data_IF_991117778248
#
_entry.id   IF_991117778248
#
_cell.length_a   1.000
_cell.length_b   1.000
_cell.length_c   1.000
_cell.angle_alpha   90.00
_cell.angle_beta   90.00
_cell.angle_gamma   90.00
#
_symmetry.space_group_name_H-M   'P 1'
#
loop_
_entity.id
_entity.type
_entity.pdbx_description
1 polymer ?
#
# COMPACT_ATOMS: atom_id res chain seq x y z
N UNK A 1 22.59 -38.83 -2.08
CA UNK A 1 21.49 -38.03 -1.33
C UNK A 1 22.21 -37.17 -0.88
N UNK A 2 23.02 -36.58 -0.52
CA UNK A 2 23.24 -34.71 0.38
C UNK A 2 22.86 -33.82 -0.97
N UNK A 3 22.74 -34.20 -2.20
CA UNK A 3 22.77 -33.03 -3.31
C UNK A 3 21.70 -32.65 -2.99
N UNK A 4 20.28 -33.18 -2.52
CA UNK A 4 18.73 -33.19 -2.58
C UNK A 4 18.46 -32.13 -1.37
N UNK A 5 18.98 -32.73 -0.13
CA UNK A 5 18.71 -32.20 0.70
C UNK A 5 19.29 -30.08 1.18
N UNK A 6 20.27 -30.26 -0.21
CA UNK A 6 20.55 -28.39 -0.11
C UNK A 6 19.79 -27.93 -1.12
N UNK A 7 19.25 -28.31 -2.20
CA UNK A 7 18.24 -27.83 -2.76
C UNK A 7 16.94 -27.26 -1.89
N UNK A 8 16.34 -27.81 -0.80
CA UNK A 8 15.02 -27.57 -0.59
C UNK A 8 15.53 -26.54 1.21
N UNK A 9 16.60 -26.42 1.38
CA UNK A 9 16.85 -25.24 1.90
C UNK A 9 16.80 -23.19 1.37
N UNK A 10 17.41 -23.95 -0.19
CA UNK A 10 17.44 -22.32 -0.59
C UNK A 10 16.25 -22.33 -1.58
N UNK A 11 14.96 -22.84 -1.08
CA UNK A 11 14.12 -23.06 -1.68
C UNK A 11 12.71 -21.78 -0.51
N UNK A 12 13.41 -21.96 0.83
CA UNK A 12 12.68 -21.57 1.59
C UNK A 12 12.77 -20.29 1.97
N UNK A 13 14.28 -19.79 1.74
CA UNK A 13 14.76 -18.75 2.04
C UNK A 13 14.30 -17.31 1.24
N UNK A 14 13.69 -17.72 -0.37
CA UNK A 14 12.82 -16.55 -0.88
C UNK A 14 11.54 -16.50 -0.61
N UNK A 15 10.69 -16.90 0.59
CA UNK A 15 9.83 -16.68 0.97
C UNK A 15 9.22 -14.95 1.79
N UNK A 16 10.33 -14.45 1.30
CA UNK A 16 10.26 -12.75 1.90
C UNK A 16 10.38 -12.23 0.49
N UNK A 17 8.76 -12.09 0.24
CA UNK A 17 7.98 -11.02 -1.05
C UNK A 17 8.20 -9.90 0.16
N UNK A 18 8.71 -8.66 -0.19
CA UNK A 18 8.13 -7.07 0.56
C UNK A 18 7.28 -6.78 -0.07
N UNK A 19 6.54 -5.91 0.64
CA UNK A 19 5.27 -5.10 0.30
C UNK A 19 5.38 -5.03 -1.36
N UNK A 20 4.64 -4.57 -2.08
CA UNK A 20 4.59 -4.54 -3.26
C UNK A 20 4.47 -2.58 -3.67
N UNK A 21 4.31 -1.85 -2.62
CA UNK A 21 4.01 -0.91 -2.87
C UNK A 21 4.95 -0.02 -1.52
N UNK A 22 5.77 0.34 -1.89
CA UNK A 22 6.52 0.80 -0.47
C UNK A 22 5.89 2.68 -0.25
N UNK A 23 6.50 2.75 0.67
CA UNK A 23 5.84 3.89 1.68
C UNK A 23 6.43 5.09 0.67
N UNK A 24 4.99 5.95 0.28
CA UNK A 24 5.81 7.19 -0.83
C UNK A 24 4.37 8.29 -0.05
N UNK A 25 5.77 9.26 0.75
CA UNK A 25 4.93 10.98 0.65
C UNK A 25 4.76 12.06 -0.20
N UNK A 26 3.89 12.34 -0.48
CA UNK A 26 4.00 13.32 -1.37
C UNK A 26 3.81 15.03 -0.34
N UNK A 27 4.30 16.03 -1.04
CA UNK A 27 3.55 17.29 -0.66
C UNK A 27 2.45 17.28 -0.05
N UNK A 28 2.28 18.33 1.30
CA UNK A 28 0.63 17.78 1.35
C UNK A 28 0.52 19.33 1.69
N UNK A 29 -0.43 20.23 1.44
CA UNK A 29 -0.95 21.50 1.63
C UNK A 29 -0.47 22.33 0.44
N UNK A 30 -1.47 23.56 0.14
CA UNK A 30 -1.26 24.71 -0.55
C UNK A 30 -1.13 26.16 -0.31
N UNK A 31 -0.43 26.79 -0.70
CA UNK A 31 -0.38 27.84 -0.06
C UNK A 31 -1.54 28.32 -0.09
N UNK A 32 -1.76 29.00 1.25
CA UNK A 32 -3.26 29.91 1.56
C UNK A 32 -4.50 29.31 1.74
N UNK A 33 -4.44 27.79 1.68
CA UNK A 33 -5.41 26.81 1.91
C UNK A 33 -5.36 26.36 2.76
N UNK A 34 -6.56 25.86 3.40
CA UNK A 34 -7.38 24.85 4.48
C UNK A 34 -7.25 23.51 3.92
N UNK A 35 -6.94 22.29 3.67
CA UNK A 35 -6.80 21.40 3.63
C UNK A 35 -7.87 20.08 4.13
N UNK A 36 -8.42 19.20 3.41
CA UNK A 36 -9.13 18.12 4.35
C UNK A 36 -8.60 17.05 3.99
N UNK A 37 -8.17 16.13 4.94
CA UNK A 37 -7.62 15.23 4.69
C UNK A 37 -8.55 13.90 4.57
N UNK A 38 -8.65 13.00 3.94
CA UNK A 38 -9.19 11.69 4.01
C UNK A 38 -8.01 10.13 3.66
N UNK A 39 -8.25 9.28 4.48
CA UNK A 39 -7.42 7.85 4.15
C UNK A 39 -8.32 6.67 4.40
N UNK A 40 -7.74 6.15 3.67
CA UNK A 40 -8.96 4.34 3.83
C UNK A 40 -7.52 3.63 3.23
N UNK A 41 -7.98 2.42 4.25
CA UNK A 41 -7.28 1.29 4.39
C UNK A 41 -8.08 -0.06 3.59
N UNK A 42 -7.56 -0.13 2.84
CA UNK A 42 -7.68 -1.44 1.64
C UNK A 42 -6.92 -2.48 1.81
N UNK A 43 -7.41 -3.94 1.28
CA UNK A 43 -6.80 -5.34 1.04
C UNK A 43 -6.29 -4.96 -0.27
N UNK A 44 -4.93 -4.89 -0.63
CA UNK A 44 -4.20 -5.23 -2.00
C UNK A 44 -4.33 -6.65 -2.95
N UNK A 45 -4.96 -7.33 -1.76
CA UNK A 45 -4.84 -9.05 -2.58
C UNK A 45 -6.31 -8.85 -3.60
N UNK A 46 -7.28 -7.73 -3.15
CA UNK A 46 -8.46 -7.86 -4.26
C UNK A 46 -8.44 -6.36 -5.23
N UNK A 47 -8.15 -6.49 -6.56
CA UNK A 47 -8.24 -5.14 -7.26
C UNK A 47 -9.31 -4.41 -7.23
N UNK A 48 -10.43 -4.83 -6.94
CA UNK A 48 -11.98 -4.30 -6.72
C UNK A 48 -11.57 -3.26 -5.83
N UNK A 49 -11.39 -3.30 -4.90
CA UNK A 49 -10.94 -2.66 -3.79
C UNK A 49 -10.17 -1.10 -3.67
N UNK A 50 -9.43 -1.29 -4.48
CA UNK A 50 -8.03 -0.64 -4.87
C UNK A 50 -8.98 0.61 -5.85
N UNK A 51 -9.52 0.03 -7.01
CA UNK A 51 -9.83 1.20 -7.93
C UNK A 51 -11.33 1.73 -7.40
N UNK A 52 -11.96 1.35 -7.09
CA UNK A 52 -13.13 1.85 -5.85
C UNK A 52 -12.87 2.86 -5.20
N UNK A 53 -11.39 2.70 -4.60
CA UNK A 53 -10.67 4.01 -3.89
C UNK A 53 -10.16 5.08 -4.13
N UNK A 54 -9.81 4.28 -5.04
CA UNK A 54 -9.01 5.77 -6.30
C UNK A 54 -10.42 6.11 -6.73
N UNK A 55 -11.49 5.75 -7.37
CA UNK A 55 -12.81 6.22 -7.77
C UNK A 55 -13.78 7.36 -6.92
N UNK A 56 -13.60 7.21 -5.83
CA UNK A 56 -14.30 7.51 -4.89
C UNK A 56 -13.89 9.00 -4.41
N UNK A 57 -12.40 9.18 -4.72
CA UNK A 57 -11.55 10.07 -4.11
C UNK A 57 -10.96 10.74 -5.15
N UNK A 58 -11.73 10.64 -6.33
CA UNK A 58 -11.62 11.56 -8.22
C UNK A 58 -11.24 12.82 -7.67
N UNK A 59 -10.03 13.57 -8.65
CA UNK A 59 -10.10 14.72 -8.28
C UNK A 59 -9.32 15.57 -6.92
N UNK A 60 -8.95 14.53 -5.61
CA UNK A 60 -8.17 14.63 -5.22
C UNK A 60 -6.79 14.67 -5.21
N UNK A 61 -5.85 15.21 -4.17
CA UNK A 61 -4.83 14.83 -4.47
C UNK A 61 -4.12 14.13 -3.43
N UNK A 62 -3.81 13.04 -3.98
CA UNK A 62 -3.21 11.46 -3.82
C UNK A 62 -2.01 12.18 -2.14
N UNK A 63 -2.27 11.60 -1.10
CA UNK A 63 -0.81 12.45 -0.43
C UNK A 63 0.42 11.70 0.33
N UNK A 64 -0.27 10.16 0.36
CA UNK A 64 0.44 9.35 1.35
C UNK A 64 -0.14 8.09 0.75
N UNK A 65 0.72 7.44 0.24
CA UNK A 65 0.09 5.69 -0.21
C UNK A 65 1.46 4.59 0.65
N UNK A 66 0.92 3.93 1.81
CA UNK A 66 1.89 2.78 1.75
C UNK A 66 1.11 1.48 2.27
N UNK A 67 1.78 0.20 1.68
CA UNK A 67 1.17 -1.18 1.84
C UNK A 67 2.39 -1.84 2.94
N UNK A 68 1.15 -2.43 3.50
CA UNK A 68 1.76 -3.28 4.58
C UNK A 68 1.74 -4.69 4.72
N UNK A 69 2.42 -5.97 4.79
CA UNK A 69 1.92 -7.32 4.52
C UNK A 69 2.43 -7.55 5.85
N UNK A 70 1.30 -8.52 6.72
CA UNK A 70 1.22 -8.93 7.63
C UNK A 70 2.47 -10.02 7.75
N UNK A 71 2.61 -10.24 9.15
CA UNK A 71 4.25 -11.14 9.01
C UNK A 71 3.94 -12.54 8.91
N UNK A 72 2.94 -12.89 8.75
CA UNK A 72 2.23 -14.42 8.42
C UNK A 72 2.07 -14.10 7.19
N UNK A 73 2.73 -13.53 6.51
CA UNK A 73 2.47 -13.10 4.81
C UNK A 73 0.61 -13.81 4.19
N UNK A 74 -0.30 -13.51 4.96
CA UNK A 74 -1.63 -14.02 4.32
C UNK A 74 -2.40 -12.83 3.94
N UNK A 75 -2.00 -11.93 4.48
CA UNK A 75 -3.05 -10.37 4.05
C UNK A 75 -1.70 -9.23 4.08
N UNK A 76 -2.22 -9.10 2.79
CA UNK A 76 -1.73 -7.42 2.70
C UNK A 76 -2.35 -6.09 2.64
N UNK A 77 -2.42 -5.04 3.03
CA UNK A 77 -2.78 -4.15 3.30
C UNK A 77 -2.39 -3.09 3.19
N UNK A 78 -3.20 -2.06 2.39
CA UNK A 78 -2.83 -0.46 1.92
C UNK A 78 -3.63 0.72 2.58
N UNK A 79 -3.15 1.48 2.83
CA UNK A 79 -3.47 2.78 3.47
C UNK A 79 -3.42 3.45 2.34
N UNK A 80 -4.50 4.84 1.40
CA UNK A 80 -4.09 5.69 1.01
C UNK A 80 -4.74 7.21 1.51
N UNK A 81 -4.15 8.42 1.13
CA UNK A 81 -4.22 9.62 2.30
C UNK A 81 -4.55 10.77 1.09
N UNK A 82 -5.83 10.98 1.10
CA UNK A 82 -5.99 11.79 -0.33
C UNK A 82 -6.31 13.28 0.76
N UNK A 83 -6.07 14.75 0.12
CA UNK A 83 -6.18 15.68 0.52
C UNK A 83 -7.29 16.33 -0.57
N UNK A 84 -7.86 17.30 -0.18
CA UNK A 84 -8.49 18.87 -0.93
C UNK A 84 -8.59 19.92 -0.52
N UNK A 85 -8.73 21.49 -1.05
CA UNK A 85 -9.16 22.14 -0.05
C UNK A 85 -10.40 21.80 0.83
N UNK A 86 -10.54 22.57 1.86
CA UNK A 86 -12.04 22.82 2.51
C UNK A 86 -12.56 23.95 2.01
N UNK A 87 -13.76 23.38 1.09
CA UNK A 87 -14.90 24.71 0.42
C UNK A 87 -15.44 25.70 1.07
#
# INVERSE_FOLDING_TARGET
MKLFASLGVALFLTGCAGANISSQVRESGTEGSNMMTRCVNYSTGDNEDTNAALKKYDGWKLIYVSEYTTDNKTDTSAVMCFEKPVS
#
